data_IF_429507671685
#
_entry.id   IF_429507671685
#
_cell.length_a   1.000
_cell.length_b   1.000
_cell.length_c   1.000
_cell.angle_alpha   90.00
_cell.angle_beta   90.00
_cell.angle_gamma   90.00
#
_symmetry.space_group_name_H-M   'P 1'
#
loop_
_entity.id
_entity.type
_entity.pdbx_description
1 polymer ?
#
# COMPACT_ATOMS: atom_id res chain seq x y z
N UNK A 1 16.49 19.62 3.80
CA UNK A 1 16.98 18.74 4.17
C UNK A 1 17.08 17.14 3.23
N UNK A 2 17.99 16.50 3.15
CA UNK A 2 18.29 15.67 1.96
C UNK A 2 17.80 14.34 2.55
N UNK A 3 16.78 13.35 1.86
CA UNK A 3 16.36 12.54 1.80
C UNK A 3 17.54 11.41 2.07
N UNK A 4 17.35 10.16 3.34
CA UNK A 4 18.47 9.36 3.11
C UNK A 4 18.59 8.35 1.93
N UNK A 5 19.62 7.98 1.17
CA UNK A 5 19.92 7.36 0.52
C UNK A 5 19.12 5.92 0.28
N UNK A 6 18.22 5.92 -1.09
CA UNK A 6 17.82 4.15 -0.96
C UNK A 6 18.79 3.51 -0.36
N UNK A 7 18.36 1.96 0.33
CA UNK A 7 18.88 0.74 0.44
C UNK A 7 18.75 0.05 -0.75
N UNK A 8 19.47 -0.35 -1.97
CA UNK A 8 18.90 -1.02 -2.79
C UNK A 8 19.18 -2.30 -2.76
N UNK A 9 18.47 -3.32 -3.39
CA UNK A 9 18.39 -4.78 -2.33
C UNK A 9 18.71 -5.19 -4.11
N UNK A 10 18.16 -5.29 -4.78
CA UNK A 10 18.37 -6.29 -6.27
C UNK A 10 18.02 -4.85 -7.48
N UNK A 11 18.92 -5.00 -8.58
CA UNK A 11 18.81 -4.22 -9.78
C UNK A 11 19.00 -4.68 -10.75
N UNK A 12 17.86 -4.27 -11.92
CA UNK A 12 18.10 -4.81 -13.15
C UNK A 12 17.94 -3.94 -14.42
N UNK A 13 18.48 -3.64 -15.06
CA UNK A 13 18.42 -2.46 -16.58
C UNK A 13 18.17 -3.55 -17.62
N UNK A 14 17.24 -3.06 -18.56
CA UNK A 14 17.02 -3.00 -19.79
C UNK A 14 17.55 -2.48 -20.66
N UNK A 15 18.88 -3.74 -21.70
CA UNK A 15 19.64 -2.92 -22.03
C UNK A 15 19.03 -2.80 -24.12
N UNK A 16 17.25 -2.34 -23.78
CA UNK A 16 16.77 -2.88 -24.99
C UNK A 16 16.29 -0.80 -25.23
N UNK A 17 16.04 -0.27 -23.92
CA UNK A 17 15.00 0.22 -23.52
C UNK A 17 16.05 1.45 -22.53
N UNK A 18 17.16 1.27 -22.11
CA UNK A 18 17.63 1.65 -20.63
C UNK A 18 17.43 2.22 -19.20
N UNK A 19 16.01 1.12 -19.40
CA UNK A 19 15.17 1.51 -18.25
C UNK A 19 15.61 0.99 -16.74
N UNK A 20 15.82 1.38 -15.95
CA UNK A 20 16.32 0.31 -14.46
C UNK A 20 15.15 0.27 -13.34
N UNK A 21 15.14 -0.58 -13.06
CA UNK A 21 14.26 -1.13 -12.34
C UNK A 21 15.04 -1.26 -11.13
N UNK A 22 14.73 -0.90 -9.85
CA UNK A 22 15.36 -1.33 -8.53
C UNK A 22 14.29 -1.21 -7.47
N UNK A 23 15.13 -2.19 -6.66
CA UNK A 23 14.60 -2.98 -5.29
C UNK A 23 14.69 -2.72 -4.41
N UNK A 24 13.97 -1.83 -3.76
CA UNK A 24 14.52 -1.26 -2.37
C UNK A 24 14.04 -1.50 -0.99
N UNK A 25 15.01 -1.45 -0.02
CA UNK A 25 14.66 -2.43 1.14
C UNK A 25 13.20 -1.54 2.02
N UNK A 26 12.54 -1.82 2.59
CA UNK A 26 11.08 -0.77 3.28
C UNK A 26 11.22 -1.45 4.59
N UNK A 27 11.30 -0.30 5.85
CA UNK A 27 10.82 -0.95 7.58
C UNK A 27 9.73 -2.45 7.43
N UNK A 28 8.37 -2.11 6.46
CA UNK A 28 7.85 -2.65 6.87
C UNK A 28 6.86 -2.48 5.76
N UNK A 29 5.13 -2.47 5.94
CA UNK A 29 4.36 -2.05 4.79
C UNK A 29 3.63 -1.28 5.91
N UNK A 30 3.04 -0.09 5.55
CA UNK A 30 2.20 0.82 6.59
C UNK A 30 0.54 0.37 5.80
N UNK A 31 -0.35 -0.21 6.44
CA UNK A 31 -1.33 -0.96 5.79
C UNK A 31 -2.57 0.10 6.62
N UNK A 32 -3.58 0.57 6.20
CA UNK A 32 -4.84 1.27 6.49
C UNK A 32 -6.08 -0.02 7.07
N UNK A 33 -6.02 -0.28 8.76
CA UNK A 33 -7.66 -0.80 9.44
C UNK A 33 -8.71 -0.13 9.06
N UNK A 34 -9.62 -1.18 9.46
CA UNK A 34 -10.52 -0.36 10.02
C UNK A 34 -11.57 -1.12 11.34
N UNK A 35 -11.46 -0.39 12.26
CA UNK A 35 -12.00 -1.28 13.61
C UNK A 35 -11.03 -2.44 13.85
N UNK A 36 -9.52 -2.12 14.24
CA UNK A 36 -8.68 -2.98 14.51
C UNK A 36 -8.33 -4.35 13.11
N UNK A 37 -9.30 -4.55 12.05
CA UNK A 37 -9.27 -5.64 11.16
C UNK A 37 -8.50 -4.89 9.63
N UNK A 38 -7.81 -5.85 8.99
CA UNK A 38 -7.17 -5.62 7.78
C UNK A 38 -8.65 -5.60 6.87
N UNK A 39 -8.13 -4.44 5.57
CA UNK A 39 -9.59 -3.88 4.81
C UNK A 39 -9.30 -4.17 3.58
N UNK A 40 -9.88 -3.83 2.78
CA UNK A 40 -9.57 -4.33 1.37
C UNK A 40 -11.03 -2.64 1.01
N UNK A 41 -10.95 -1.98 0.19
CA UNK A 41 -11.31 -0.61 -0.63
C UNK A 41 -11.92 -1.05 -2.29
N UNK A 42 -13.23 -0.79 -1.91
CA UNK A 42 -13.99 -0.63 -3.11
C UNK A 42 -14.81 0.66 -3.61
N UNK A 43 -14.96 1.04 -4.73
CA UNK A 43 -15.65 2.48 -4.88
C UNK A 43 -16.73 1.87 -6.24
N UNK A 44 -17.70 1.77 -6.40
CA UNK A 44 -18.79 1.43 -6.76
C UNK A 44 -20.03 2.87 -7.02
N UNK A 45 -20.48 2.84 -8.24
CA UNK A 45 -21.44 4.31 -8.75
C UNK A 45 -22.91 3.66 -8.45
N UNK A 46 -23.27 4.40 -7.71
CA UNK A 46 -24.75 3.79 -7.32
C UNK A 46 -25.97 4.02 -8.88
N UNK A 47 -25.39 4.98 -9.78
CA UNK A 47 -26.70 5.48 -10.46
C UNK A 47 -26.28 4.71 -11.94
N UNK A 48 -25.08 3.87 -12.02
CA UNK A 48 -24.36 3.33 -12.88
C UNK A 48 -23.81 1.81 -12.61
N UNK A 49 -23.66 0.78 -13.58
CA UNK A 49 -23.00 0.14 -12.96
C UNK A 49 -21.76 -0.21 -14.31
N UNK A 50 -21.43 0.77 -15.02
CA UNK A 50 -19.80 1.18 -15.92
C UNK A 50 -19.80 2.25 -15.36
N UNK A 51 -18.35 2.36 -15.21
CA UNK A 51 -17.21 0.87 -15.24
C UNK A 51 -18.10 0.24 -13.77
N UNK A 52 -17.49 -0.85 -13.96
CA UNK A 52 -17.59 -1.78 -12.69
C UNK A 52 -17.05 -1.13 -11.41
N UNK A 53 -17.01 -1.78 -10.35
CA UNK A 53 -16.53 -1.87 -9.06
C UNK A 53 -14.65 -1.38 -9.08
N UNK A 54 -14.09 -1.01 -8.24
CA UNK A 54 -12.65 -0.22 -8.06
C UNK A 54 -12.27 -0.48 -6.99
N UNK A 55 -11.54 -1.28 -7.09
CA UNK A 55 -10.76 -1.41 -5.52
C UNK A 55 -9.65 -0.28 -6.29
N UNK A 56 -8.98 0.38 -4.60
CA UNK A 56 -8.58 0.82 -4.10
C UNK A 56 -6.95 -0.12 -3.53
N UNK A 57 -5.88 0.87 -3.43
CA UNK A 57 -4.43 0.42 -2.63
C UNK A 57 -5.14 0.87 -1.03
N UNK A 58 -4.85 -0.12 -0.14
CA UNK A 58 -4.70 0.11 1.08
C UNK A 58 -3.78 0.00 2.08
N UNK A 59 -2.97 -0.34 1.30
CA UNK A 59 -1.45 -0.71 2.05
C UNK A 59 -0.42 0.06 1.20
N UNK A 60 0.72 -0.08 1.91
CA UNK A 60 1.96 1.48 1.44
C UNK A 60 3.25 0.89 1.91
N UNK A 61 4.47 0.84 1.14
CA UNK A 61 5.83 1.21 1.56
C UNK A 61 6.42 2.76 1.86
N UNK A 62 5.01 3.36 2.24
CA UNK A 62 5.92 4.77 2.82
C UNK A 62 4.48 5.28 3.81
N UNK A 63 4.93 5.86 5.26
CA UNK A 63 3.70 5.60 6.11
C UNK A 63 2.76 7.41 5.52
N UNK A 64 3.63 8.09 4.77
CA UNK A 64 2.72 9.12 4.88
C UNK A 64 2.11 8.91 3.59
N UNK A 65 1.31 7.91 2.76
CA UNK A 65 0.83 7.60 2.20
C UNK A 65 -0.29 7.17 2.88
N UNK A 66 -0.07 5.83 3.65
CA UNK A 66 -0.79 5.57 4.60
C UNK A 66 -1.17 6.30 5.75
N UNK A 67 -0.88 7.07 6.30
CA UNK A 67 -1.67 8.07 7.11
C UNK A 67 -2.36 9.17 6.08
N UNK A 68 -1.89 9.83 5.34
CA UNK A 68 -3.17 10.26 4.22
C UNK A 68 -4.29 10.07 4.02
N UNK A 69 -4.40 8.59 3.49
CA UNK A 69 -5.29 7.60 2.97
C UNK A 69 -5.93 7.52 4.40
N UNK A 70 -5.61 7.64 5.88
CA UNK A 70 -6.57 7.10 6.89
C UNK A 70 -6.76 8.42 7.40
N UNK A 71 -6.45 9.66 7.22
CA UNK A 71 -7.50 11.17 7.36
C UNK A 71 -8.39 11.03 6.57
N UNK A 72 -7.96 10.97 5.06
CA UNK A 72 -9.34 10.49 4.03
C UNK A 72 -10.21 10.15 4.47
N UNK A 73 -10.46 8.87 4.90
CA UNK A 73 -11.34 7.93 5.16
C UNK A 73 -11.86 8.30 6.73
N UNK A 74 -11.44 8.86 7.64
CA UNK A 74 -11.81 8.93 8.86
C UNK A 74 -13.17 10.02 8.58
N UNK A 75 -12.51 11.14 7.27
CA UNK A 75 -13.19 12.16 7.14
C UNK A 75 -14.36 11.71 6.55
N UNK A 76 -14.20 11.03 5.21
CA UNK A 76 -15.09 10.54 4.30
C UNK A 76 -16.28 9.74 5.25
N UNK A 77 -16.36 8.99 5.80
CA UNK A 77 -17.19 8.14 6.63
C UNK A 77 -17.42 8.19 8.18
N UNK A 78 -17.05 9.55 8.42
CA UNK A 78 -17.54 10.03 9.63
C UNK A 78 -16.94 9.77 10.86
N UNK A 79 -16.09 9.04 11.22
CA UNK A 79 -16.07 7.57 12.05
C UNK A 79 -13.98 7.95 12.64
N UNK A 80 -13.54 7.85 13.82
CA UNK A 80 -12.68 7.77 14.12
C UNK A 80 -11.36 6.15 13.92
N UNK A 81 -12.72 4.95 13.20
CA UNK A 81 -12.04 3.93 13.90
C UNK A 81 -10.80 3.23 12.49
N UNK A 82 -10.93 4.05 11.72
CA UNK A 82 -9.58 3.73 10.56
C UNK A 82 -8.13 4.18 11.31
N UNK A 83 -6.88 3.18 11.39
CA UNK A 83 -6.06 3.43 11.77
C UNK A 83 -5.03 2.93 11.06
N UNK A 84 -3.37 3.82 10.95
CA UNK A 84 -2.79 2.67 10.30
C UNK A 84 -1.56 2.14 11.39
N UNK A 85 -1.26 0.65 10.69
CA UNK A 85 -0.87 -0.08 11.21
C UNK A 85 0.48 -0.56 10.47
N UNK A 86 1.72 -0.74 10.93
CA UNK A 86 3.00 -0.82 10.51
C UNK A 86 3.28 -2.64 11.12
N UNK A 87 2.85 -3.30 9.38
CA UNK A 87 3.69 -4.60 9.54
C UNK A 87 4.75 -4.72 9.12
N UNK A 88 5.66 -5.59 10.06
CA UNK A 88 6.96 -5.81 9.66
C UNK A 88 7.11 -7.24 9.64
N UNK A 89 6.01 -8.10 9.68
CA UNK A 89 6.71 -9.57 10.29
C UNK A 89 5.30 -9.93 9.39
N UNK A 90 5.45 -11.34 8.40
CA UNK A 90 4.40 -12.16 8.26
C UNK A 90 4.68 -13.73 7.57
N UNK A 91 3.56 -14.35 7.03
CA UNK A 91 3.86 -15.60 6.88
C UNK A 91 4.02 -15.87 5.39
N UNK A 92 4.86 -16.52 4.89
CA UNK A 92 5.39 -16.50 3.87
C UNK A 92 4.26 -17.57 3.37
N UNK A 93 3.28 -17.26 2.27
CA UNK A 93 2.32 -18.34 1.76
C UNK A 93 2.68 -18.35 0.46
N UNK A 94 3.94 -17.99 -0.57
CA UNK A 94 4.26 -18.65 -1.83
C UNK A 94 6.04 -17.98 -1.97
N UNK A 95 7.06 -18.52 -2.24
CA UNK A 95 6.60 -20.11 -2.46
C UNK A 95 6.20 -21.04 -1.30
N UNK A 96 5.58 -21.98 -1.83
CA UNK A 96 5.21 -22.85 -1.16
C UNK A 96 6.58 -24.05 -0.18
N UNK A 97 6.70 -23.77 1.09
CA UNK A 97 7.52 -24.55 1.67
C UNK A 97 7.20 -26.04 1.18
N UNK A 98 8.65 -26.65 1.41
CA UNK A 98 8.77 -27.97 0.81
C UNK A 98 9.18 -29.03 1.77
#
# INVERSE_FOLDING_TARGET
MSRPKPNVLIEYTDKQTYKTDQVLSSAGIWAVFYDNQPINLRATHMLTQLPGPKYKKSSFSNPGHAINLCKKLNRQFKTDKFSVVLLSQGTTIYPAEQ
#
